data_IF_845132390286
#
_entry.id   IF_845132390286
#
_cell.length_a   1.000
_cell.length_b   1.000
_cell.length_c   1.000
_cell.angle_alpha   90.00
_cell.angle_beta   90.00
_cell.angle_gamma   90.00
#
_symmetry.space_group_name_H-M   'P 1'
#
loop_
_entity.id
_entity.type
_entity.pdbx_description
1 polymer ?
#
# COMPACT_ATOMS: atom_id res chain seq x y z
N UNK A 1 -17.34 65.10 -8.18
CA UNK A 1 -18.04 65.63 -9.19
C UNK A 1 -19.84 66.14 -9.29
N UNK A 2 -20.05 64.88 -8.91
CA UNK A 2 -21.51 65.31 -9.17
C UNK A 2 -22.40 65.75 -8.22
N UNK A 3 -21.49 65.85 -6.77
CA UNK A 3 -22.76 66.13 -5.67
C UNK A 3 -21.93 68.01 -5.72
N UNK A 4 -21.04 68.16 -5.70
CA UNK A 4 -20.60 69.70 -5.78
C UNK A 4 -21.24 70.21 -7.08
N UNK A 5 -21.46 69.68 -8.56
CA UNK A 5 -22.64 69.98 -9.04
C UNK A 5 -23.77 70.56 -8.65
N UNK A 6 -24.26 69.40 -8.12
CA UNK A 6 -25.65 69.78 -7.54
C UNK A 6 -25.99 71.11 -6.46
N UNK A 7 -24.67 71.28 -5.71
CA UNK A 7 -24.90 72.13 -4.77
C UNK A 7 -24.61 73.47 -4.84
N UNK A 8 -24.02 73.24 -6.35
CA UNK A 8 -24.03 74.92 -7.23
C UNK A 8 -25.29 75.23 -7.74
N UNK A 9 -26.10 74.42 -7.77
CA UNK A 9 -27.56 74.24 -8.39
C UNK A 9 -28.66 74.60 -7.11
N UNK A 10 -28.09 74.87 -6.17
CA UNK A 10 -29.00 75.75 -4.66
C UNK A 10 -29.67 74.24 -4.29
N UNK A 11 -29.26 73.00 -4.65
CA UNK A 11 -30.07 71.99 -3.94
C UNK A 11 -29.64 71.49 -2.61
N UNK A 12 -30.56 71.10 -1.45
CA UNK A 12 -30.20 71.11 -0.14
C UNK A 12 -28.81 70.11 0.23
N UNK A 13 -27.84 70.73 1.08
CA UNK A 13 -26.82 69.73 0.95
C UNK A 13 -27.03 68.63 2.04
N UNK A 14 -27.62 68.80 3.11
CA UNK A 14 -28.20 67.80 3.98
C UNK A 14 -29.04 66.54 3.39
N UNK A 15 -29.79 67.02 1.96
CA UNK A 15 -30.45 66.00 1.51
C UNK A 15 -29.27 65.25 0.28
N UNK A 16 -28.36 65.73 -0.20
CA UNK A 16 -27.25 65.34 -1.26
C UNK A 16 -26.40 63.94 -0.24
N UNK A 17 -25.73 64.57 0.75
CA UNK A 17 -25.00 63.47 1.99
C UNK A 17 -25.87 62.80 2.53
N UNK A 18 -27.59 62.52 2.64
CA UNK A 18 -28.46 61.77 3.33
C UNK A 18 -28.40 60.48 1.99
N UNK A 19 -28.34 60.99 0.76
CA UNK A 19 -28.28 60.01 -0.46
C UNK A 19 -26.73 59.30 -0.31
N UNK A 20 -25.99 60.01 -0.09
CA UNK A 20 -24.67 59.63 -0.54
C UNK A 20 -24.40 58.58 0.20
N UNK A 21 -24.64 58.84 1.49
CA UNK A 21 -24.41 57.73 2.49
C UNK A 21 -25.55 56.40 2.54
N UNK A 22 -26.90 57.01 2.02
CA UNK A 22 -27.98 55.67 1.68
C UNK A 22 -26.76 54.73 -0.24
N UNK A 23 -26.36 55.01 -0.71
CA UNK A 23 -25.92 54.99 -1.48
C UNK A 23 -24.75 54.08 -1.37
N UNK A 24 -23.83 54.27 -0.48
CA UNK A 24 -22.98 53.66 0.04
C UNK A 24 -23.12 52.34 1.05
N UNK A 25 -24.00 52.88 1.83
CA UNK A 25 -24.58 51.49 2.31
C UNK A 25 -25.06 50.17 1.74
N UNK A 26 -25.68 50.72 0.82
CA UNK A 26 -26.37 49.99 -0.85
C UNK A 26 -25.44 49.08 -1.00
N UNK A 27 -24.52 50.45 -1.71
CA UNK A 27 -23.67 49.21 -2.69
C UNK A 27 -22.75 48.31 -1.88
N UNK A 28 -22.81 48.62 -0.29
CA UNK A 28 -21.82 47.89 0.58
C UNK A 28 -22.93 46.21 1.17
N UNK A 29 -23.82 46.25 0.86
CA UNK A 29 -24.83 45.56 0.95
C UNK A 29 -25.10 44.35 -0.29
N UNK A 30 -25.09 45.30 -1.43
CA UNK A 30 -25.03 44.26 -2.72
C UNK A 30 -23.34 43.83 -3.18
N UNK A 31 -22.62 44.98 -2.66
CA UNK A 31 -21.21 43.80 -2.67
C UNK A 31 -21.22 42.50 -2.06
N UNK A 32 -21.52 42.70 -0.48
CA UNK A 32 -21.27 41.42 0.08
C UNK A 32 -22.03 40.30 -0.29
N UNK A 33 -23.31 40.53 -0.57
CA UNK A 33 -23.98 39.66 -1.59
C UNK A 33 -23.36 39.11 -3.10
N UNK A 34 -23.01 39.90 -3.62
CA UNK A 34 -22.56 39.53 -4.85
C UNK A 34 -20.86 38.58 -4.57
N UNK A 35 -20.39 38.74 -3.19
CA UNK A 35 -19.60 38.24 -3.03
C UNK A 35 -19.91 36.55 -1.92
N UNK A 36 -20.94 36.79 -1.44
CA UNK A 36 -21.22 35.13 -1.45
C UNK A 36 -21.65 34.47 -2.39
N UNK A 37 -22.10 34.91 -3.52
CA UNK A 37 -22.90 34.28 -5.00
C UNK A 37 -21.36 33.85 -5.32
N UNK A 38 -20.31 34.52 -5.29
CA UNK A 38 -19.47 34.00 -6.09
C UNK A 38 -18.39 33.12 -5.12
N UNK A 39 -18.13 32.95 -3.84
CA UNK A 39 -17.85 32.21 -2.76
C UNK A 39 -18.86 30.72 -3.20
N UNK A 40 -19.81 31.16 -3.11
CA UNK A 40 -20.59 29.71 -3.57
C UNK A 40 -20.46 29.01 -4.54
N UNK A 41 -20.36 29.62 -5.81
CA UNK A 41 -19.94 29.35 -6.77
C UNK A 41 -17.91 28.49 -7.31
N UNK A 42 -17.52 28.85 -6.74
CA UNK A 42 -16.00 28.57 -6.58
C UNK A 42 -16.24 27.62 -5.56
N UNK A 43 -16.71 27.15 -4.45
CA UNK A 43 -16.74 26.12 -3.22
C UNK A 43 -17.45 24.95 -4.68
N UNK A 44 -18.71 25.46 -5.40
CA UNK A 44 -19.27 23.99 -6.64
C UNK A 44 -18.27 23.72 -7.48
N UNK A 45 -17.58 24.75 -7.50
CA UNK A 45 -16.43 24.24 -8.77
C UNK A 45 -15.59 23.57 -8.63
N UNK A 46 -15.00 24.01 -6.87
CA UNK A 46 -13.91 23.09 -6.34
C UNK A 46 -14.64 21.38 -6.04
N UNK A 47 -15.77 21.87 -5.21
CA UNK A 47 -16.56 20.29 -4.95
C UNK A 47 -16.72 19.66 -6.19
N UNK A 48 -17.31 20.14 -7.27
CA UNK A 48 -16.85 19.25 -8.21
C UNK A 48 -15.86 18.69 -8.78
N UNK A 49 -14.51 19.24 -9.02
CA UNK A 49 -13.16 18.60 -9.45
C UNK A 49 -12.97 17.80 -8.27
N UNK A 50 -12.81 17.59 -7.01
CA UNK A 50 -12.61 16.93 -5.85
C UNK A 50 -13.46 15.44 -6.11
N UNK A 51 -15.02 15.73 -6.75
CA UNK A 51 -15.64 14.32 -7.12
C UNK A 51 -15.03 13.70 -8.44
N UNK A 52 -14.89 14.70 -9.36
CA UNK A 52 -14.50 14.26 -10.72
C UNK A 52 -13.01 13.27 -10.55
N UNK A 53 -12.07 13.81 -9.75
CA UNK A 53 -11.06 13.09 -9.20
C UNK A 53 -10.95 11.90 -8.28
N UNK A 54 -12.24 11.95 -7.74
CA UNK A 54 -12.63 10.60 -6.83
C UNK A 54 -13.27 9.81 -8.01
N UNK A 55 -13.77 10.22 -8.59
CA UNK A 55 -14.82 8.91 -9.74
C UNK A 55 -13.98 8.62 -10.64
N UNK A 56 -12.61 9.18 -11.29
CA UNK A 56 -11.71 8.73 -11.84
C UNK A 56 -10.56 8.12 -11.25
N UNK A 57 -10.35 8.24 -10.45
CA UNK A 57 -9.65 7.00 -9.00
C UNK A 57 -10.19 5.96 -8.90
N UNK A 58 -11.71 5.92 -8.64
CA UNK A 58 -12.40 4.82 -8.57
C UNK A 58 -12.50 3.62 -10.09
N UNK A 59 -12.51 4.88 -10.81
CA UNK A 59 -12.46 3.53 -11.93
C UNK A 59 -11.52 3.51 -12.99
N UNK A 60 -10.06 3.90 -12.34
CA UNK A 60 -8.87 3.30 -12.46
C UNK A 60 -9.04 2.11 -11.60
N UNK A 61 -8.78 2.18 -10.24
CA UNK A 61 -8.78 1.38 -9.14
C UNK A 61 -9.79 -0.09 -9.90
N UNK A 62 -10.89 0.07 -10.21
CA UNK A 62 -12.00 -1.16 -10.73
C UNK A 62 -11.59 -1.49 -12.27
N UNK A 63 -10.66 -0.73 -13.14
CA UNK A 63 -9.82 -1.26 -13.55
C UNK A 63 -8.82 -2.79 -13.36
N UNK A 64 -7.98 -2.03 -12.38
CA UNK A 64 -6.95 -2.70 -11.78
C UNK A 64 -7.82 -3.96 -10.78
N UNK A 65 -8.67 -3.85 -10.75
CA UNK A 65 -9.25 -4.74 -10.01
C UNK A 65 -9.31 -6.39 -10.44
N UNK A 66 -8.34 -6.97 -9.70
CA UNK A 66 -8.59 -8.64 -10.16
C UNK A 66 -9.62 -9.41 -9.81
N UNK A 67 -10.21 -9.73 -10.80
CA UNK A 67 -11.22 -10.95 -10.68
C UNK A 67 -10.99 -12.48 -10.24
N UNK A 68 -11.35 -12.64 -8.86
CA UNK A 68 -11.09 -13.70 -8.01
C UNK A 68 -11.91 -14.74 -8.47
N UNK A 69 -11.78 -15.84 -8.31
CA UNK A 69 -12.69 -17.34 -8.81
C UNK A 69 -13.14 -17.21 -7.05
N UNK A 70 -13.98 -18.78 -6.52
CA UNK A 70 -14.13 -19.25 -5.59
C UNK A 70 -13.98 -20.53 -5.22
N UNK A 71 -13.01 -21.20 -5.87
CA UNK A 71 -11.67 -22.11 -5.25
C UNK A 71 -11.13 -21.46 -4.07
N UNK A 72 -11.61 -22.85 -2.79
CA UNK A 72 -11.07 -22.31 -1.77
C UNK A 72 -9.71 -23.63 -1.37
N UNK A 73 -9.83 -24.46 -2.20
CA UNK A 73 -8.57 -25.41 -1.98
C UNK A 73 -7.35 -25.63 -2.77
N UNK A 74 -6.48 -26.05 -2.68
CA UNK A 74 -5.52 -26.33 -3.38
C UNK A 74 -5.20 -28.26 -3.43
N UNK A 75 -5.10 -28.54 -4.71
CA UNK A 75 -4.70 -30.02 -5.05
C UNK A 75 -3.37 -29.97 -4.52
N UNK A 76 -2.56 -29.01 -4.69
CA UNK A 76 -0.98 -29.41 -4.44
C UNK A 76 -0.74 -27.42 -4.70
N UNK A 77 0.63 -27.25 -4.00
CA UNK A 77 0.96 -26.10 -4.47
C UNK A 77 2.52 -26.28 -5.36
N UNK A 78 2.18 -27.12 -6.37
CA UNK A 78 3.36 -27.11 -7.47
C UNK A 78 2.93 -25.57 -8.19
N UNK A 79 3.60 -24.62 -8.95
CA UNK A 79 3.75 -23.50 -9.48
C UNK A 79 3.57 -24.03 -10.89
N UNK A 80 3.26 -23.55 -12.16
CA UNK A 80 3.06 -23.49 -13.54
C UNK A 80 2.83 -21.85 -14.09
N UNK A 81 4.19 -21.67 -15.07
CA UNK A 81 3.64 -20.73 -16.52
C UNK A 81 3.35 -21.28 -17.69
N UNK A 82 2.74 -20.56 -17.77
CA UNK A 82 2.75 -21.07 -19.06
C UNK A 82 2.18 -19.68 -20.47
N UNK A 83 3.57 -19.67 -21.32
CA UNK A 83 3.58 -18.53 -22.14
C UNK A 83 2.97 -17.17 -21.28
N UNK A 84 3.73 -17.35 -20.39
CA UNK A 84 3.27 -15.34 -19.99
C UNK A 84 4.35 -14.62 -20.06
N UNK A 85 3.06 -13.04 -20.45
CA UNK A 85 3.95 -12.47 -21.04
C UNK A 85 3.04 -10.95 -19.87
N UNK A 86 3.73 -9.67 -19.42
CA UNK A 86 3.70 -9.15 -18.07
C UNK A 86 4.53 -7.94 -18.66
N UNK A 87 3.68 -6.64 -18.43
CA UNK A 87 3.85 -5.18 -18.36
C UNK A 87 3.36 -4.17 -17.32
N UNK A 88 4.57 -3.83 -16.67
CA UNK A 88 3.36 -2.78 -15.82
C UNK A 88 3.03 -1.41 -16.05
N UNK A 89 3.65 -1.85 -17.58
CA UNK A 89 3.06 -0.49 -18.88
C UNK A 89 2.97 -1.21 -20.05
N UNK A 90 2.79 -0.25 -21.01
CA UNK A 90 2.81 -0.86 -22.52
C UNK A 90 4.32 -2.02 -22.76
N UNK A 91 5.23 -1.64 -21.85
CA UNK A 91 6.42 -2.37 -22.08
C UNK A 91 6.61 -3.70 -21.64
N UNK A 92 7.02 -4.51 -22.22
CA UNK A 92 6.61 -6.13 -21.63
C UNK A 92 7.88 -6.14 -20.53
N UNK A 93 7.90 -6.93 -19.40
CA UNK A 93 8.59 -7.09 -18.24
C UNK A 93 8.92 -8.59 -18.52
N UNK A 94 8.19 -9.25 -19.15
CA UNK A 94 7.75 -10.94 -18.98
C UNK A 94 7.38 -10.80 -20.40
N UNK A 95 8.37 -12.07 -21.29
CA UNK A 95 7.53 -12.38 -22.43
C UNK A 95 7.84 -13.88 -23.24
N UNK A 96 6.85 -14.12 -23.20
CA UNK A 96 6.37 -16.07 -23.60
C UNK A 96 7.33 -16.75 -22.57
N UNK A 97 7.08 -16.36 -21.30
CA UNK A 97 8.08 -17.17 -20.00
C UNK A 97 7.18 -18.23 -19.49
N UNK A 98 7.55 -19.38 -19.84
CA UNK A 98 7.18 -21.16 -19.36
C UNK A 98 8.11 -21.42 -18.66
N UNK A 99 7.62 -21.94 -17.83
CA UNK A 99 8.68 -23.10 -16.30
C UNK A 99 7.80 -23.33 -15.13
N UNK A 100 7.83 -24.67 -14.68
CA UNK A 100 7.51 -25.27 -13.28
C UNK A 100 8.33 -25.42 -12.18
N UNK A 101 7.85 -25.16 -11.06
CA UNK A 101 8.22 -24.91 -9.79
C UNK A 101 7.46 -26.60 -9.58
N UNK A 102 7.78 -27.21 -8.96
CA UNK A 102 7.62 -28.54 -8.17
C UNK A 102 7.21 -28.15 -6.27
N UNK A 103 6.54 -28.66 -6.30
CA UNK A 103 6.01 -29.01 -4.56
C UNK A 103 6.73 -29.15 -3.79
N UNK A 104 7.50 -28.36 -2.45
CA UNK A 104 8.19 -29.10 -1.32
C UNK A 104 9.58 -28.76 -2.13
N UNK A 105 9.56 -27.90 -2.67
CA UNK A 105 11.22 -27.72 -3.04
C UNK A 105 11.71 -26.20 -3.00
N UNK A 106 13.03 -26.11 -3.17
CA UNK A 106 13.33 -24.63 -2.57
C UNK A 106 14.00 -24.17 -3.91
N UNK A 107 13.68 -23.03 -4.69
CA UNK A 107 13.61 -22.10 -6.15
C UNK A 107 14.70 -21.08 -5.65
N UNK A 108 15.94 -20.59 -6.53
CA UNK A 108 16.19 -19.46 -6.14
C UNK A 108 16.36 -19.31 -8.07
N UNK A 109 15.66 -17.86 -8.59
CA UNK A 109 15.68 -16.94 -9.01
C UNK A 109 16.56 -16.30 -9.47
N UNK A 110 17.85 -16.49 -10.23
CA UNK A 110 19.21 -15.77 -10.60
C UNK A 110 18.62 -14.78 -11.54
N UNK A 111 19.20 -13.56 -11.66
CA UNK A 111 19.58 -12.94 -13.30
C UNK A 111 20.18 -11.56 -12.68
N UNK A 112 20.22 -10.74 -14.00
CA UNK A 112 20.16 -9.45 -13.55
C UNK A 112 19.32 -8.67 -12.92
N UNK A 113 19.26 -7.71 -12.53
CA UNK A 113 18.53 -6.49 -12.14
C UNK A 113 17.91 -5.91 -13.16
N UNK A 114 16.41 -6.03 -13.11
CA UNK A 114 15.48 -5.30 -14.21
C UNK A 114 14.62 -6.90 -14.53
N UNK A 115 16.02 -7.89 -14.08
CA UNK A 115 15.10 -9.01 -15.08
C UNK A 115 14.14 -10.30 -15.05
N UNK A 116 13.04 -9.20 -14.45
CA UNK A 116 11.84 -9.90 -13.87
C UNK A 116 11.42 -10.80 -12.84
N UNK A 117 12.55 -10.80 -11.86
CA UNK A 117 12.40 -12.09 -10.74
C UNK A 117 11.71 -11.49 -9.78
N UNK A 118 11.31 -10.20 -9.39
CA UNK A 118 10.81 -9.53 -8.41
C UNK A 118 9.36 -9.73 -8.86
N UNK A 119 9.12 -9.09 -10.79
CA UNK A 119 7.62 -9.29 -11.21
C UNK A 119 7.03 -10.80 -11.25
N UNK A 120 7.72 -11.65 -11.18
CA UNK A 120 7.36 -13.76 -11.40
C UNK A 120 7.18 -13.85 -9.54
N UNK A 121 7.75 -13.42 -8.80
CA UNK A 121 7.61 -13.51 -7.17
C UNK A 121 6.10 -12.48 -7.17
N UNK A 122 5.48 -11.28 -7.84
CA UNK A 122 4.30 -10.78 -7.23
C UNK A 122 3.42 -11.41 -8.08
N UNK A 123 3.70 -12.00 -9.43
CA UNK A 123 2.68 -12.74 -10.27
C UNK A 123 1.99 -14.44 -9.55
N UNK A 124 3.16 -14.48 -8.79
CA UNK A 124 3.11 -16.44 -8.35
C UNK A 124 2.25 -15.41 -6.87
N UNK A 125 2.12 -14.37 -6.42
CA UNK A 125 1.51 -14.02 -4.97
C UNK A 125 0.16 -13.89 -5.85
N UNK A 126 -0.56 -13.45 -6.72
CA UNK A 126 -1.50 -12.84 -7.52
C UNK A 126 -2.09 -11.30 -7.07
N UNK A 127 -0.71 -10.68 -7.18
CA UNK A 127 -0.92 -9.62 -7.52
C UNK A 127 -0.97 -8.45 -8.03
N UNK A 128 -1.02 -8.80 -9.63
CA UNK A 128 -1.20 -8.47 -10.97
C UNK A 128 -1.82 -9.21 -11.69
N UNK A 129 -3.10 -8.76 -12.86
CA UNK A 129 -3.13 -9.63 -13.74
C UNK A 129 -2.06 -9.81 -14.89
N UNK A 130 -2.14 -10.94 -15.25
CA UNK A 130 -1.28 -10.69 -16.79
C UNK A 130 -1.38 -10.36 -17.67
N UNK A 131 -1.19 -10.32 -19.01
CA UNK A 131 -1.22 -9.82 -20.58
C UNK A 131 -1.56 -10.78 -21.19
N UNK A 132 -0.82 -11.86 -20.63
CA UNK A 132 -1.19 -13.14 -22.05
C UNK A 132 -0.49 -14.55 -21.08
N UNK A 133 -1.34 -15.62 -21.29
CA UNK A 133 -0.48 -17.13 -20.72
C UNK A 133 -1.35 -17.34 -20.09
N UNK A 134 -0.95 -17.93 -18.91
CA UNK A 134 -1.25 -18.77 -17.42
C UNK A 134 -0.51 -18.84 -16.57
N UNK A 135 -1.21 -18.77 -15.45
CA UNK A 135 -0.49 -19.34 -14.47
C UNK A 135 -1.61 -19.87 -13.46
N UNK A 136 -0.69 -21.01 -13.09
CA UNK A 136 -1.05 -22.35 -12.91
C UNK A 136 -1.14 -22.68 -11.17
N UNK A 137 -1.64 -22.97 -9.73
CA UNK A 137 -1.29 -23.36 -8.95
C UNK A 137 -2.02 -24.59 -8.32
N UNK A 138 -1.20 -25.92 -8.89
CA UNK A 138 -2.07 -26.64 -8.31
C UNK A 138 -2.90 -27.30 -9.79
N UNK A 139 -2.11 -27.16 -10.60
CA UNK A 139 -2.80 -27.52 -11.63
C UNK A 139 -4.02 -26.51 -12.38
N UNK A 140 -4.59 -25.40 -11.16
CA UNK A 140 -5.33 -24.40 -11.56
C UNK A 140 -5.18 -23.21 -11.76
N UNK A 141 -6.03 -22.38 -12.39
CA UNK A 141 -5.35 -21.11 -13.04
C UNK A 141 -5.53 -20.18 -11.32
N UNK A 142 -4.53 -19.17 -11.36
CA UNK A 142 -4.53 -18.60 -10.62
C UNK A 142 -5.95 -17.60 -9.96
N UNK A 143 -6.68 -17.24 -10.87
CA UNK A 143 -7.69 -16.36 -11.41
C UNK A 143 -9.13 -17.60 -10.74
N UNK A 144 -8.94 -18.50 -10.51
CA UNK A 144 -10.38 -19.33 -9.97
C UNK A 144 -9.93 -19.48 -8.56
N UNK A 145 -9.11 -19.37 -8.01
CA UNK A 145 -9.04 -19.22 -6.51
C UNK A 145 -9.57 -18.21 -5.72
N UNK A 146 -10.31 -18.21 -4.73
CA UNK A 146 -10.39 -16.73 -4.08
C UNK A 146 -9.64 -16.12 -3.46
N UNK A 147 -9.61 -14.74 -3.61
CA UNK A 147 -8.18 -14.20 -2.78
C UNK A 147 -7.95 -14.47 -1.45
N UNK A 148 -8.85 -15.16 -0.64
CA UNK A 148 -8.40 -15.84 0.97
C UNK A 148 -8.10 -16.99 1.10
N UNK A 149 -8.67 -17.88 0.06
CA UNK A 149 -7.20 -18.75 -0.10
C UNK A 149 -6.07 -18.66 -0.66
N UNK A 150 -5.98 -18.00 -1.55
CA UNK A 150 -4.45 -17.04 -2.09
C UNK A 150 -3.79 -16.30 -0.58
N UNK A 151 -4.19 -15.66 -0.12
CA UNK A 151 -4.31 -15.13 1.03
C UNK A 151 -3.31 -15.79 1.59
N UNK A 152 -4.13 -16.94 1.96
CA UNK A 152 -4.04 -17.64 3.63
C UNK A 152 -2.87 -18.70 2.76
N UNK A 153 -2.93 -19.40 1.63
CA UNK A 153 -1.59 -20.25 1.14
C UNK A 153 -0.54 -19.51 0.47
N UNK A 154 -0.11 -18.06 0.58
CA UNK A 154 1.07 -17.42 0.34
C UNK A 154 1.46 -16.46 1.03
N UNK A 155 3.15 -16.71 1.26
CA UNK A 155 3.31 -15.90 2.39
C UNK A 155 4.11 -14.82 1.89
N UNK A 156 4.42 -13.80 1.64
CA UNK A 156 5.39 -12.80 0.94
C UNK A 156 6.51 -12.20 1.76
N UNK A 157 7.70 -12.10 1.81
CA UNK A 157 8.17 -10.86 2.64
C UNK A 157 9.60 -10.30 1.29
N UNK A 158 8.60 -9.11 1.54
CA UNK A 158 9.43 -8.18 0.66
C UNK A 158 10.62 -7.56 0.82
N UNK A 159 11.11 -7.08 -0.42
CA UNK A 159 12.63 -6.43 -0.03
C UNK A 159 12.70 -4.99 0.61
N UNK A 160 11.80 -4.12 0.61
CA UNK A 160 11.76 -3.36 1.47
C UNK A 160 10.54 -3.67 2.79
N UNK A 161 10.85 -4.16 3.56
CA UNK A 161 9.47 -4.67 4.78
C UNK A 161 9.31 -3.52 5.13
N UNK A 162 7.88 -3.56 5.98
CA UNK A 162 7.34 -2.23 6.79
C UNK A 162 6.81 -2.93 7.45
N UNK A 163 6.94 -2.39 9.00
CA UNK A 163 6.13 -2.75 10.24
C UNK A 163 5.10 -1.73 10.76
N UNK A 164 4.08 -2.02 11.25
CA UNK A 164 3.37 -0.99 11.77
C UNK A 164 3.95 -0.70 13.21
N UNK A 165 3.22 1.31 13.38
CA UNK A 165 3.16 1.87 14.09
C UNK A 165 2.66 1.28 16.13
N UNK A 166 2.95 -0.01 16.43
CA UNK A 166 2.57 -1.38 17.49
C UNK A 166 3.93 -1.49 17.40
N UNK A 167 3.62 -2.83 18.19
CA UNK A 167 4.45 -3.66 19.22
C UNK A 167 5.13 -4.46 18.54
N UNK A 168 6.30 -4.95 18.75
CA UNK A 168 7.25 -5.95 17.81
C UNK A 168 6.13 -7.25 17.86
N UNK A 169 5.77 -7.50 19.19
CA UNK A 169 4.86 -8.83 18.85
C UNK A 169 3.40 -8.63 18.43
N UNK A 170 2.84 -7.71 18.17
CA UNK A 170 1.67 -7.04 17.07
C UNK A 170 1.88 -7.34 15.87
N UNK A 171 3.52 -6.99 15.45
CA UNK A 171 3.54 -6.85 14.18
C UNK A 171 3.35 -8.42 13.68
N UNK A 172 4.37 -9.21 14.39
CA UNK A 172 4.55 -10.49 14.12
C UNK A 172 2.73 -11.32 14.43
N UNK A 173 2.22 -11.39 14.91
CA UNK A 173 0.91 -11.58 15.03
C UNK A 173 -0.61 -11.24 14.36
N UNK A 174 0.08 -10.10 13.29
CA UNK A 174 -0.54 -10.02 11.94
C UNK A 174 -0.24 -11.31 11.01
N UNK A 175 0.74 -12.40 11.37
CA UNK A 175 0.94 -13.39 10.19
C UNK A 175 -0.33 -14.38 10.76
N UNK A 176 -0.45 -14.73 11.86
CA UNK A 176 -1.66 -15.30 12.34
C UNK A 176 -2.83 -14.68 13.85
N UNK A 177 -3.84 -14.14 13.65
CA UNK A 177 -4.56 -13.24 14.51
C UNK A 177 -4.93 -13.92 15.57
N UNK A 178 -4.68 -15.70 15.68
CA UNK A 178 -5.65 -16.45 16.59
C UNK A 178 -4.25 -17.11 17.05
N UNK A 179 -2.93 -16.96 16.56
CA UNK A 179 -1.79 -17.73 17.34
C UNK A 179 -2.23 -17.46 18.76
N UNK A 180 -0.87 -18.29 19.19
CA UNK A 180 -0.61 -17.98 20.73
C UNK A 180 0.15 -17.06 21.18
N UNK A 181 0.56 -16.66 21.92
CA UNK A 181 1.75 -15.58 22.60
C UNK A 181 3.04 -16.52 22.55
N UNK A 182 2.76 -18.05 23.14
CA UNK A 182 4.19 -18.93 22.85
C UNK A 182 4.19 -18.95 21.55
N UNK A 183 3.15 -19.07 20.12
CA UNK A 183 3.75 -18.90 18.94
C UNK A 183 4.26 -18.01 17.85
N UNK A 184 4.13 -16.99 18.62
CA UNK A 184 4.39 -15.64 18.49
C UNK A 184 5.81 -15.41 19.04
N UNK A 185 6.18 -15.62 20.13
CA UNK A 185 7.55 -15.59 20.39
C UNK A 185 8.44 -16.96 19.77
N UNK A 186 7.94 -18.05 19.38
CA UNK A 186 8.67 -19.13 19.06
C UNK A 186 9.10 -18.38 17.42
N UNK A 187 8.07 -18.12 17.16
CA UNK A 187 8.19 -17.39 15.62
C UNK A 187 9.60 -16.27 15.67
N UNK A 188 9.43 -15.49 16.42
CA UNK A 188 10.78 -14.57 17.06
C UNK A 188 11.79 -15.28 17.31
N UNK A 189 12.07 -16.44 17.88
CA UNK A 189 13.08 -17.12 18.44
C UNK A 189 13.51 -17.87 16.89
N UNK A 190 12.67 -18.19 16.07
CA UNK A 190 12.83 -19.02 14.37
C UNK A 190 13.74 -17.45 13.43
N UNK A 191 13.27 -16.65 13.52
CA UNK A 191 13.82 -15.47 13.16
C UNK A 191 14.88 -14.84 13.34
N UNK A 192 15.21 -15.50 14.59
CA UNK A 192 16.85 -15.16 15.20
C UNK A 192 16.62 -13.69 15.68
N UNK A 193 15.38 -13.09 16.08
CA UNK A 193 15.34 -11.53 17.12
C UNK A 193 14.97 -11.66 18.30
N UNK A 194 15.96 -12.92 19.09
CA UNK A 194 16.48 -12.37 20.59
C UNK A 194 17.23 -10.79 20.45
N UNK A 195 17.89 -10.76 20.23
CA UNK A 195 19.42 -9.83 19.74
C UNK A 195 18.06 -7.97 20.15
N UNK A 196 17.47 -8.29 18.62
CA UNK A 196 16.69 -7.64 18.77
C UNK A 196 15.68 -6.77 19.80
N UNK A 197 14.87 -7.95 20.43
CA UNK A 197 14.41 -7.96 22.28
C UNK A 197 15.37 -7.33 22.61
N UNK A 198 16.10 -7.69 22.89
CA UNK A 198 17.68 -7.56 24.07
C UNK A 198 17.76 -6.24 24.25
N UNK A 199 17.63 -5.71 23.29
CA UNK A 199 17.87 -3.99 22.92
C UNK A 199 17.03 -3.03 23.76
N UNK A 200 15.74 -3.76 23.58
CA UNK A 200 14.89 -2.75 24.38
C UNK A 200 14.17 -2.97 25.86
N UNK A 201 13.95 -2.40 26.98
CA UNK A 201 13.65 -2.86 28.51
C UNK A 201 11.82 -3.62 27.77
N UNK A 202 11.45 -2.84 27.27
CA UNK A 202 9.82 -3.47 27.50
C UNK A 202 9.83 -5.02 26.10
N UNK A 203 10.74 -5.38 25.51
CA UNK A 203 11.13 -6.71 24.27
C UNK A 203 10.19 -6.65 23.62
N UNK A 204 9.71 -7.81 23.47
CA UNK A 204 8.24 -8.32 22.53
C UNK A 204 7.40 -7.11 22.45
N UNK A 205 6.77 -6.25 23.29
CA UNK A 205 6.16 -5.49 23.46
C UNK A 205 6.37 -3.74 23.07
N UNK A 206 7.49 -3.99 22.81
CA UNK A 206 8.26 -2.61 22.37
C UNK A 206 7.28 -2.25 21.26
N UNK A 207 6.85 -0.55 21.14
CA UNK A 207 6.10 0.01 20.26
C UNK A 207 7.47 0.80 19.17
N UNK A 208 7.32 0.08 18.07
CA UNK A 208 8.00 0.66 17.07
C UNK A 208 7.43 2.05 16.27
N UNK A 209 8.20 2.87 16.13
CA UNK A 209 8.26 4.15 15.42
C UNK A 209 7.74 5.04 16.32
N UNK A 210 7.57 4.89 17.64
CA UNK A 210 7.30 5.75 18.87
C UNK A 210 8.41 6.22 19.53
N UNK A 211 8.55 7.74 19.83
CA UNK A 211 9.02 8.17 21.01
C UNK A 211 11.00 7.71 20.43
N UNK A 212 11.40 7.53 19.07
CA UNK A 212 12.73 7.48 18.53
C UNK A 212 12.94 5.90 18.51
N UNK A 213 12.00 4.90 18.60
CA UNK A 213 12.42 3.73 18.68
C UNK A 213 12.14 3.24 17.51
N UNK A 214 13.37 3.19 17.04
CA UNK A 214 13.80 2.83 15.36
C UNK A 214 14.34 1.55 15.39
N UNK A 215 13.86 0.08 14.42
CA UNK A 215 15.12 -0.99 13.46
C UNK A 215 15.56 -0.48 12.56
N UNK A 216 17.20 -1.21 12.61
CA UNK A 216 17.58 -1.45 11.22
C UNK A 216 16.96 -2.09 10.40
N UNK A 217 17.29 -1.67 8.62
CA UNK A 217 16.67 -2.68 7.47
C UNK A 217 17.01 -3.77 8.00
N UNK A 218 18.03 -4.54 8.43
CA UNK A 218 18.09 -6.24 8.71
C UNK A 218 17.24 -6.75 9.75
N UNK A 219 16.58 -5.72 10.98
CA UNK A 219 16.35 -5.74 11.83
C UNK A 219 14.67 -6.40 11.90
N UNK A 220 14.12 -5.21 10.60
CA UNK A 220 12.66 -5.10 10.09
C UNK A 220 12.54 -6.37 9.55
N UNK A 221 13.34 -6.59 8.87
CA UNK A 221 13.56 -7.70 7.92
C UNK A 221 13.17 -9.21 8.64
N UNK A 222 14.29 -9.70 10.20
CA UNK A 222 14.03 -10.61 10.59
C UNK A 222 12.49 -10.21 11.27
N UNK A 223 11.65 -8.98 11.70
CA UNK A 223 10.67 -9.16 12.40
C UNK A 223 9.49 -9.46 10.94
N UNK A 224 10.07 -9.39 9.47
CA UNK A 224 9.23 -9.27 8.80
C UNK A 224 9.02 -11.66 8.21
N UNK A 225 10.55 -11.55 9.01
CA UNK A 225 10.43 -13.05 8.48
C UNK A 225 9.52 -13.72 9.81
N UNK A 226 9.83 -13.50 10.71
CA UNK A 226 8.91 -13.95 11.99
C UNK A 226 7.20 -13.98 11.69
N UNK A 227 6.96 -12.69 10.92
CA UNK A 227 5.46 -13.07 10.46
C UNK A 227 5.03 -14.27 9.35
N UNK A 228 6.56 -14.04 8.59
CA UNK A 228 6.00 -14.86 7.65
C UNK A 228 5.92 -16.73 8.60
N UNK A 229 6.87 -16.72 9.04
CA UNK A 229 7.13 -18.03 9.87
C UNK A 229 5.45 -18.35 10.61
N UNK A 230 5.53 -17.47 11.27
CA UNK A 230 4.00 -17.27 12.31
C UNK A 230 2.52 -17.62 10.88
N UNK A 231 2.43 -17.30 9.71
CA UNK A 231 1.43 -17.63 8.78
C UNK A 231 1.72 -19.04 8.40
N UNK A 232 2.71 -20.00 8.53
CA UNK A 232 2.56 -21.05 8.36
C UNK A 232 2.17 -21.23 7.19
N UNK A 233 2.10 -20.49 5.90
CA UNK A 233 2.01 -20.34 4.35
C UNK A 233 2.46 -21.69 3.62
N UNK A 234 1.73 -22.59 2.58
CA UNK A 234 2.28 -23.50 1.98
C UNK A 234 3.23 -23.14 1.15
N UNK A 235 2.86 -21.56 0.36
CA UNK A 235 3.72 -21.10 -0.46
C UNK A 235 5.10 -19.93 -0.15
N UNK A 236 6.24 -19.83 0.54
CA UNK A 236 6.40 -18.91 0.68
C UNK A 236 8.09 -18.08 -0.45
N UNK A 237 7.55 -16.77 -0.89
CA UNK A 237 8.01 -16.04 -1.59
C UNK A 237 9.21 -14.84 -0.25
N UNK A 238 10.21 -14.82 -0.75
CA UNK A 238 11.12 -14.07 -0.36
C UNK A 238 11.96 -13.15 -1.46
N UNK A 239 11.53 -11.64 -1.54
CA UNK A 239 11.92 -11.02 -2.41
C UNK A 239 13.24 -10.32 -1.70
N UNK A 240 14.45 -10.93 -2.83
CA UNK A 240 15.88 -9.74 -2.39
C UNK A 240 15.91 -9.25 -0.52
N UNK A 241 15.33 -10.50 0.14
CA UNK A 241 15.09 -10.23 1.55
C UNK A 241 16.53 -10.25 2.56
N UNK A 242 17.40 -9.89 1.84
CA UNK A 242 18.78 -9.73 2.61
C UNK A 242 19.65 -8.50 1.75
N UNK A 243 19.55 -8.09 0.60
CA UNK A 243 20.23 -7.17 0.09
C UNK A 243 20.57 -5.98 0.51
N UNK A 244 19.87 -5.59 1.54
CA UNK A 244 20.13 -4.06 2.23
C UNK A 244 20.74 -4.71 3.71
N UNK A 245 21.54 -5.49 4.05
CA UNK A 245 21.87 -6.08 5.73
C UNK A 245 23.02 -5.65 5.34
N UNK A 246 23.84 -5.37 6.83
CA UNK A 246 25.14 -5.21 7.11
C UNK A 246 25.77 -7.12 6.89
N UNK A 247 26.45 -7.82 7.03
CA UNK A 247 27.28 -8.39 7.32
C UNK A 247 26.85 -9.67 8.12
N UNK A 248 26.78 -8.91 8.89
CA UNK A 248 26.19 -9.82 10.35
C UNK A 248 24.47 -9.63 10.42
N UNK A 249 24.05 -8.90 9.92
CA UNK A 249 22.33 -8.83 9.99
C UNK A 249 22.16 -10.16 8.62
N UNK A 250 22.76 -10.13 7.34
CA UNK A 250 22.89 -11.47 6.61
C UNK A 250 23.21 -12.16 7.05
N UNK A 251 23.88 -12.89 7.55
CA UNK A 251 23.89 -14.01 8.32
C UNK A 251 23.10 -14.58 8.88
N UNK A 252 22.17 -13.73 10.04
CA UNK A 252 21.25 -13.57 10.56
C UNK A 252 20.30 -14.23 10.18
N UNK A 253 20.00 -12.96 8.96
CA UNK A 253 18.42 -13.39 8.05
C UNK A 253 18.70 -14.65 6.96
N UNK A 254 19.83 -15.22 6.54
CA UNK A 254 20.03 -16.56 6.17
C UNK A 254 19.85 -17.99 6.82
N UNK A 255 19.95 -17.37 8.25
CA UNK A 255 19.82 -18.74 9.02
C UNK A 255 18.21 -18.77 9.60
N UNK A 256 17.66 -17.26 9.56
CA UNK A 256 16.59 -17.70 9.73
C UNK A 256 15.49 -17.87 8.80
N UNK A 257 15.80 -18.13 7.24
CA UNK A 257 15.50 -18.67 6.06
C UNK A 257 15.48 -20.03 6.18
N UNK A 258 16.55 -21.05 6.57
CA UNK A 258 16.74 -22.37 7.06
C UNK A 258 15.22 -22.46 7.84
N UNK A 259 14.76 -21.52 8.63
CA UNK A 259 13.69 -22.37 9.26
C UNK A 259 12.31 -21.88 8.87
N UNK A 260 12.04 -21.30 7.81
CA UNK A 260 11.03 -21.17 6.78
C UNK A 260 10.88 -23.05 6.04
#
# INVERSE_FOLDING_TARGET
>A
PAAIYFMNKGADVNLIIAKLVFFVCIAGVLFSAFMRVMYVGMYNFQAKSVVDKLENLFADMEKDNLEHGTEETFENFGIEFKNVSFGYTEEKILNDVSFTLEPNKTYALVGSSGGGKSTIAKLISGFYKINSGEILIGGKNISSYSRNALMRSIAFVFQTSKLFKTSIFENVKMGNKNASDEEVMNALRLARCEDILAKFPEREKTVIGSKGVHLSGGEIQRVAIARAILKNADIIILDEASAAADPENEYEIQQAFSNL
#
